data_IF_858398124938
#
_entry.id   IF_858398124938
#
_cell.length_a   1.000
_cell.length_b   1.000
_cell.length_c   1.000
_cell.angle_alpha   90.00
_cell.angle_beta   90.00
_cell.angle_gamma   90.00
#
_symmetry.space_group_name_H-M   'P 1'
#
loop_
_entity.id
_entity.type
_entity.pdbx_description
1 polymer ?
#
# COMPACT_ATOMS: atom_id res chain seq x y z
N UNK A 1 6.94 -0.01 -9.08
CA UNK A 1 7.33 1.30 -8.99
C UNK A 1 6.13 2.04 -9.30
N UNK A 2 5.92 3.86 -9.20
CA UNK A 2 4.51 4.58 -9.73
C UNK A 2 4.40 4.08 -11.51
N UNK A 3 5.57 3.99 -12.00
CA UNK A 3 5.49 3.75 -13.79
C UNK A 3 4.46 2.45 -13.80
N UNK A 4 4.55 1.69 -12.84
CA UNK A 4 4.15 0.30 -13.38
C UNK A 4 2.67 0.09 -13.09
N UNK A 5 1.93 1.22 -12.64
CA UNK A 5 0.79 1.52 -12.55
C UNK A 5 -0.13 2.53 -13.98
N UNK A 6 -1.09 2.11 -14.37
CA UNK A 6 -1.48 2.92 -15.64
C UNK A 6 -1.53 4.57 -15.17
N UNK A 7 -1.37 5.48 -16.19
CA UNK A 7 -1.72 6.64 -15.89
C UNK A 7 -3.35 7.01 -15.21
N UNK A 8 -4.22 6.59 -15.93
CA UNK A 8 -5.18 7.03 -15.15
C UNK A 8 -5.65 6.48 -13.94
N UNK A 9 -4.96 5.23 -13.80
CA UNK A 9 -5.40 5.19 -12.02
C UNK A 9 -4.55 5.59 -11.31
N UNK A 10 -2.88 6.46 -11.62
CA UNK A 10 -2.19 6.98 -10.60
C UNK A 10 -3.07 8.13 -10.57
N UNK A 11 -4.00 8.52 -10.50
CA UNK A 11 -4.84 9.18 -9.99
C UNK A 11 -5.37 9.23 -8.78
N UNK A 12 -6.18 8.17 -8.71
CA UNK A 12 -6.43 7.48 -7.46
C UNK A 12 -5.73 6.87 -6.34
N UNK A 13 -4.35 7.09 -6.59
CA UNK A 13 -3.38 7.01 -5.53
C UNK A 13 -3.47 7.95 -4.52
N UNK A 14 -3.68 8.04 -3.15
CA UNK A 14 -3.66 9.22 -2.17
C UNK A 14 -2.24 10.08 -2.36
N UNK A 15 -2.52 11.01 -2.02
CA UNK A 15 -1.11 12.31 -2.24
C UNK A 15 0.08 11.68 -1.59
N UNK A 16 -0.62 11.54 0.02
CA UNK A 16 0.40 10.38 0.68
C UNK A 16 1.11 9.28 0.30
N UNK A 17 0.55 8.38 -0.56
CA UNK A 17 0.97 7.22 -0.84
C UNK A 17 1.80 7.70 -2.57
N UNK A 18 1.81 8.28 -2.87
CA UNK A 18 2.19 8.79 -4.19
C UNK A 18 3.78 9.56 -3.16
N UNK A 19 3.51 10.20 -1.95
CA UNK A 19 5.09 10.83 -1.77
C UNK A 19 5.71 9.87 -0.89
N UNK A 20 5.14 9.04 -0.47
CA UNK A 20 6.21 7.46 -0.18
C UNK A 20 6.49 6.96 -1.57
N UNK A 21 6.09 6.86 -2.48
CA UNK A 21 6.57 5.89 -3.37
C UNK A 21 7.47 6.98 -4.14
N UNK A 22 7.34 7.99 -4.13
CA UNK A 22 8.37 8.92 -4.70
C UNK A 22 9.50 9.18 -4.31
N UNK A 23 9.35 8.90 -2.52
CA UNK A 23 10.47 8.51 -2.27
C UNK A 23 11.43 7.60 -1.65
N UNK A 24 10.60 6.46 -2.62
CA UNK A 24 11.48 5.82 -2.56
C UNK A 24 13.11 5.22 -3.45
N UNK A 25 14.41 4.84 -2.59
CA UNK A 25 14.81 4.66 -3.62
C UNK A 25 14.80 3.09 -4.26
N UNK A 26 16.18 2.72 -5.14
CA UNK A 26 15.88 1.30 -5.49
C UNK A 26 16.38 0.47 -4.52
N UNK A 27 17.19 0.74 -3.51
CA UNK A 27 17.45 -0.47 -2.34
C UNK A 27 16.06 -0.30 -1.46
N UNK A 28 15.48 0.50 -1.64
CA UNK A 28 14.39 0.44 -0.70
C UNK A 28 13.09 -0.58 -1.11
N UNK A 29 13.15 -0.14 -2.77
CA UNK A 29 12.30 -0.94 -3.78
C UNK A 29 12.87 -2.45 -3.46
N UNK A 30 13.61 -2.93 -3.08
CA UNK A 30 14.20 -4.06 -3.02
C UNK A 30 14.06 -4.65 -1.90
N UNK A 31 13.74 -4.08 -1.31
CA UNK A 31 13.27 -4.50 0.43
C UNK A 31 11.99 -5.09 0.66
N UNK A 32 11.43 -3.72 -0.42
CA UNK A 32 9.98 -3.54 -0.32
C UNK A 32 9.40 -5.00 -1.26
N UNK A 33 10.88 -5.44 -2.33
CA UNK A 33 10.24 -6.77 -2.88
C UNK A 33 10.23 -7.80 -2.34
N UNK A 34 11.57 -7.79 -1.27
CA UNK A 34 11.62 -9.38 -0.50
C UNK A 34 10.74 -9.27 0.58
N UNK A 35 9.78 -8.48 1.30
CA UNK A 35 8.37 -8.41 2.35
C UNK A 35 7.55 -8.42 1.68
N UNK A 36 7.29 -8.47 0.26
CA UNK A 36 6.09 -8.62 -0.84
C UNK A 36 5.77 -9.69 -0.86
N UNK A 37 6.94 -11.24 -0.71
CA UNK A 37 7.13 -12.19 -1.60
C UNK A 37 6.65 -12.90 0.23
N UNK A 38 6.71 -12.50 1.19
CA UNK A 38 6.32 -12.87 2.03
C UNK A 38 4.99 -12.29 2.53
N UNK A 39 4.56 -11.54 1.75
CA UNK A 39 2.98 -11.06 1.97
C UNK A 39 2.33 -11.98 2.72
N UNK A 40 2.10 -13.02 2.09
CA UNK A 40 0.51 -14.13 2.74
C UNK A 40 1.31 -15.07 4.20
N UNK A 41 2.56 -14.36 4.52
CA UNK A 41 2.40 -14.67 6.20
C UNK A 41 2.18 -13.56 7.14
N UNK A 42 1.58 -12.18 6.64
CA UNK A 42 1.30 -11.66 7.24
C UNK A 42 0.08 -11.07 7.54
N UNK A 43 0.13 -11.12 8.96
CA UNK A 43 -1.50 -11.19 9.16
C UNK A 43 -2.79 -9.86 9.06
N UNK A 44 -1.60 -8.71 9.16
CA UNK A 44 -2.21 -7.53 9.01
C UNK A 44 -0.84 -6.21 8.65
N UNK A 45 -1.10 -5.02 8.87
CA UNK A 45 -0.21 -4.39 7.84
C UNK A 45 1.04 -3.60 9.34
N UNK A 46 0.68 -3.97 10.66
CA UNK A 46 1.87 -4.00 11.54
C UNK A 46 3.06 -4.82 11.94
N UNK A 47 1.97 -6.42 11.49
CA UNK A 47 3.25 -7.30 10.98
C UNK A 47 3.89 -7.21 10.02
N UNK A 48 3.28 -6.79 8.76
CA UNK A 48 4.43 -6.46 8.10
C UNK A 48 5.64 -5.20 7.93
N UNK A 49 5.17 -4.03 8.44
CA UNK A 49 5.59 -3.28 9.45
C UNK A 49 6.79 -3.50 10.11
N UNK A 50 6.45 -4.39 11.23
CA UNK A 50 7.86 -4.64 11.83
C UNK A 50 8.62 -5.60 11.12
N UNK A 51 7.91 -6.39 10.69
CA UNK A 51 9.14 -6.94 9.21
C UNK A 51 10.21 -6.25 8.24
N UNK A 52 9.44 -4.60 7.67
CA UNK A 52 10.26 -4.01 7.28
C UNK A 52 10.96 -2.80 8.43
N UNK A 53 10.62 -3.24 9.59
CA UNK A 53 11.62 -2.33 10.20
C UNK A 53 12.67 -2.99 10.59
N UNK A 54 12.73 -4.13 10.80
CA UNK A 54 13.84 -5.11 10.85
C UNK A 54 14.60 -5.31 9.50
N UNK A 55 14.01 -5.14 8.55
CA UNK A 55 14.90 -5.33 7.52
C UNK A 55 15.44 -4.18 6.67
N UNK A 56 15.08 -2.81 7.21
CA UNK A 56 15.38 -1.27 7.05
C UNK A 56 14.66 -0.46 7.99
N UNK A 57 15.69 0.22 9.08
CA UNK A 57 15.05 0.40 10.25
C UNK A 57 14.10 2.26 9.19
N UNK A 58 15.19 2.57 8.29
CA UNK A 58 15.00 3.61 7.66
C UNK A 58 13.68 3.81 7.23
N UNK A 59 13.18 2.82 5.99
CA UNK A 59 12.49 2.53 5.39
C UNK A 59 10.84 2.14 5.72
N UNK A 60 11.40 1.43 7.13
CA UNK A 60 10.37 0.79 8.35
C UNK A 60 9.49 2.35 8.84
N UNK A 61 10.55 3.19 9.21
CA UNK A 61 10.13 4.55 9.85
C UNK A 61 9.29 5.29 8.53
N UNK A 62 9.95 5.29 7.81
CA UNK A 62 9.42 6.25 6.21
C UNK A 62 7.26 5.68 6.03
N UNK A 63 7.37 4.29 6.14
CA UNK A 63 6.13 3.06 5.83
C UNK A 63 5.41 3.27 7.35
N UNK A 64 6.13 3.69 8.45
CA UNK A 64 5.06 3.95 9.81
C UNK A 64 4.32 4.68 9.76
N UNK A 65 5.28 6.46 9.42
CA UNK A 65 4.56 7.49 9.09
C UNK A 65 3.30 7.14 8.13
N UNK A 66 3.37 6.70 6.91
CA UNK A 66 2.64 6.41 5.87
C UNK A 66 1.09 5.84 7.28
N UNK A 67 1.30 4.49 7.39
CA UNK A 67 0.50 4.07 8.63
C UNK A 67 -0.40 4.55 9.63
N UNK A 68 0.39 5.06 10.20
CA UNK A 68 -0.22 6.12 11.79
C UNK A 68 -1.08 7.42 11.14
N UNK A 69 -0.60 7.95 9.22
CA UNK A 69 -1.39 8.92 8.88
C UNK A 69 -2.68 8.37 8.50
N UNK A 70 -2.83 7.31 7.61
CA UNK A 70 -3.95 6.54 7.15
C UNK A 70 -4.75 6.42 8.64
N UNK A 71 -4.08 5.51 9.62
CA UNK A 71 -4.84 5.22 10.80
C UNK A 71 -5.48 6.04 11.26
N UNK A 72 -5.17 7.42 11.45
CA UNK A 72 -5.46 8.52 12.00
C UNK A 72 -6.74 8.89 11.50
N UNK A 73 -6.89 8.99 10.14
CA UNK A 73 -7.86 9.64 9.57
C UNK A 73 -9.26 8.37 9.29
N UNK A 74 -8.79 7.08 9.45
CA UNK A 74 -9.62 5.67 9.82
C UNK A 74 -10.51 6.26 11.06
N UNK A 75 -9.48 5.88 12.01
CA UNK A 75 -10.17 6.22 13.48
C UNK A 75 -11.15 6.98 13.76
N UNK A 76 -10.74 8.54 12.92
CA UNK A 76 -11.88 9.80 13.21
C UNK A 76 -13.36 9.38 12.36
N UNK A 77 -13.56 8.39 11.78
CA UNK A 77 -14.88 7.89 10.75
C UNK A 77 -15.87 6.99 11.77
N UNK A 78 -17.04 7.00 11.38
CA UNK A 78 -17.76 6.29 12.10
C UNK A 78 -17.65 4.71 11.64
N UNK A 79 -18.30 4.13 12.30
CA UNK A 79 -18.06 2.63 11.87
C UNK A 79 -18.35 1.94 10.69
N UNK A 80 -19.73 2.31 9.57
CA UNK A 80 -19.90 1.86 8.58
C UNK A 80 -18.96 2.53 7.76
N UNK A 81 -18.33 4.12 7.35
CA UNK A 81 -17.46 4.31 6.94
C UNK A 81 -15.93 3.72 7.41
N UNK A 82 -15.40 3.44 8.37
CA UNK A 82 -14.25 2.47 8.69
C UNK A 82 -14.28 1.27 8.07
N UNK A 83 -15.50 0.41 8.16
CA UNK A 83 -15.76 -0.98 7.85
C UNK A 83 -14.84 -0.71 5.97
N UNK A 84 -15.80 0.22 5.59
CA UNK A 84 -15.74 0.56 4.01
C UNK A 84 -14.23 0.90 3.84
N UNK A 85 -13.78 1.95 4.93
CA UNK A 85 -11.90 2.11 4.11
C UNK A 85 -11.29 0.74 4.72
N UNK A 86 -11.42 0.20 5.74
CA UNK A 86 -10.55 -1.24 5.43
C UNK A 86 -11.05 -2.14 4.33
N UNK A 87 -11.76 -2.49 3.43
CA UNK A 87 -12.41 -2.78 2.75
C UNK A 87 -11.32 -2.15 1.50
N UNK A 88 -11.50 -0.83 1.07
CA UNK A 88 -10.52 -0.07 0.60
C UNK A 88 -8.94 -0.89 0.51
N UNK A 89 -8.88 -0.39 1.29
CA UNK A 89 -7.03 -0.66 1.54
C UNK A 89 -6.68 -2.14 1.89
N UNK A 90 -7.44 -3.02 2.35
CA UNK A 90 -7.44 -4.46 1.81
C UNK A 90 -7.07 -4.43 0.89
N UNK A 91 -8.34 -4.01 -0.39
CA UNK A 91 -8.24 -4.54 -1.62
C UNK A 91 -6.38 -3.78 -2.57
N UNK A 92 -6.46 -2.56 -2.10
CA UNK A 92 -5.26 -1.73 -2.21
C UNK A 92 -4.19 -2.50 -2.15
N UNK A 93 -3.68 -2.96 -0.99
CA UNK A 93 -2.44 -3.92 -0.48
C UNK A 93 -2.14 -4.88 -1.66
N UNK A 94 -3.33 -5.73 -1.24
CA UNK A 94 -3.05 -7.14 -2.48
C UNK A 94 -2.95 -6.50 -3.80
N UNK A 95 -3.08 -4.88 -4.62
CA UNK A 95 -2.76 -4.95 -5.65
C UNK A 95 -1.01 -4.48 -5.31
N UNK A 96 -0.74 -3.80 -4.72
CA UNK A 96 0.56 -3.25 -4.42
C UNK A 96 1.38 -4.68 -3.61
N UNK A 97 1.57 -5.48 -3.27
CA UNK A 97 2.00 -6.83 -3.30
C UNK A 97 2.10 -7.29 -4.68
N UNK A 98 0.99 -7.47 -5.44
CA UNK A 98 1.05 -7.77 -6.73
C UNK A 98 2.20 -7.22 -7.62
N UNK A 99 2.10 -5.75 -7.83
CA UNK A 99 2.96 -4.67 -8.51
C UNK A 99 4.18 -4.93 -7.85
N UNK A 100 4.22 -4.87 -6.38
CA UNK A 100 5.97 -4.67 -6.19
C UNK A 100 6.84 -6.40 -6.30
N UNK A 101 5.92 -7.35 -6.23
CA UNK A 101 5.95 -8.79 -6.81
C UNK A 101 6.81 -8.46 -8.74
N UNK A 102 5.90 -7.77 -9.00
CA UNK A 102 6.62 -7.46 -10.44
C UNK A 102 5.71 -8.08 -11.29
N UNK A 103 4.14 -8.10 -10.34
CA UNK A 103 3.13 -8.78 -11.51
C UNK A 103 2.32 -7.52 -12.00
N UNK A 104 1.95 -7.23 -13.40
CA UNK A 104 1.54 -6.18 -13.78
C UNK A 104 -0.22 -5.95 -13.39
N UNK A 105 -0.72 -4.96 -12.87
CA UNK A 105 -2.30 -4.99 -12.17
C UNK A 105 -3.35 -5.64 -13.36
N UNK A 106 -3.61 -6.22 -13.53
CA UNK A 106 -4.90 -6.41 -14.43
C UNK A 106 -5.90 -4.78 -14.48
N UNK A 107 -5.86 -3.95 -15.58
CA UNK A 107 -7.11 -3.06 -15.85
C UNK A 107 -8.29 -3.51 -15.55
N UNK A 108 -8.60 -4.74 -15.53
CA UNK A 108 -10.13 -4.53 -15.32
C UNK A 108 -10.43 -4.97 -13.96
N UNK A 109 -9.28 -5.39 -13.08
CA UNK A 109 -9.17 -5.72 -11.29
C UNK A 109 -8.83 -3.79 -11.10
N UNK A 110 -8.44 -2.99 -11.67
CA UNK A 110 -7.72 -2.06 -11.41
C UNK A 110 -9.29 -1.10 -11.33
N UNK A 111 -10.06 -1.35 -12.50
CA UNK A 111 -11.43 -0.52 -12.65
C UNK A 111 -12.08 -0.93 -11.44
N UNK A 112 -12.44 -2.29 -11.34
CA UNK A 112 -13.04 -2.59 -10.40
C UNK A 112 -13.02 -2.17 -9.41
N UNK A 113 -12.02 -2.14 -8.67
CA UNK A 113 -11.78 -1.43 -7.05
C UNK A 113 -11.73 0.25 -6.96
N UNK A 114 -11.28 0.59 -8.25
CA UNK A 114 -11.78 2.29 -8.65
C UNK A 114 -13.01 2.37 -8.44
N UNK A 115 -13.82 1.76 -9.23
CA UNK A 115 -15.36 1.96 -9.37
C UNK A 115 -16.01 1.73 -7.54
N UNK A 116 -15.59 0.97 -6.40
CA UNK A 116 -16.20 0.71 -5.57
C UNK A 116 -15.33 1.38 -4.19
N UNK A 117 -14.43 2.34 -4.56
CA UNK A 117 -14.19 3.70 -3.84
C UNK A 117 -14.59 4.93 -3.79
N UNK A 118 -15.52 5.15 -5.07
CA UNK A 118 -16.17 6.01 -5.78
C UNK A 118 -17.16 6.04 -5.28
#
# INVERSE_FOLDING_TARGET
>A
SLEDIPPEYRELIPKEAKDFLNGLTDSDKAVLKEIAKDYAKYKNEDEALAALKEKSPELGAKAEKLHEMVKGKIDALNDEAKAFAKEIIAGARKIQAAVVAGNKPNLAELKEKAQKAI
#
